data_IF_836076523382
#
_entry.id   IF_836076523382
#
_cell.length_a   1.000
_cell.length_b   1.000
_cell.length_c   1.000
_cell.angle_alpha   90.00
_cell.angle_beta   90.00
_cell.angle_gamma   90.00
#
_symmetry.space_group_name_H-M   'P 1'
#
loop_
_entity.id
_entity.type
_entity.pdbx_description
1 polymer ?
#
# COMPACT_ATOMS: atom_id res chain seq x y z
N UNK A 1 -7.11 12.53 -18.21
CA UNK A 1 -5.90 12.06 -17.90
C UNK A 1 -5.91 10.74 -16.95
N UNK A 2 -5.13 10.07 -16.92
CA UNK A 2 -4.65 8.87 -16.01
C UNK A 2 -4.38 9.71 -14.88
N UNK A 3 -5.05 9.70 -13.49
CA UNK A 3 -4.26 10.23 -12.71
C UNK A 3 -3.69 9.37 -12.17
N UNK A 4 -2.34 9.69 -12.08
CA UNK A 4 -1.30 8.70 -11.60
C UNK A 4 -0.93 9.82 -10.46
N UNK A 5 -1.37 8.74 -8.97
CA UNK A 5 -1.15 8.83 -8.26
C UNK A 5 0.67 9.32 -8.18
N UNK A 6 1.29 10.10 -7.17
CA UNK A 6 2.49 10.55 -7.17
C UNK A 6 2.96 9.62 -6.63
N UNK A 7 4.70 9.45 -7.01
CA UNK A 7 5.20 8.27 -5.99
C UNK A 7 5.46 8.68 -4.43
N UNK A 8 5.38 10.14 -4.02
CA UNK A 8 5.51 10.37 -2.78
C UNK A 8 4.25 9.74 -1.99
N UNK A 9 2.55 10.34 -2.61
CA UNK A 9 1.51 9.89 -2.34
C UNK A 9 1.41 8.07 -2.09
N UNK A 10 1.76 7.47 -2.65
CA UNK A 10 2.23 5.98 -3.12
C UNK A 10 3.32 5.43 -2.24
N UNK A 11 4.29 5.88 -1.62
CA UNK A 11 5.33 5.80 -0.80
C UNK A 11 4.42 6.33 1.17
N UNK A 12 3.44 7.37 1.36
CA UNK A 12 2.89 7.66 2.12
C UNK A 12 1.80 6.80 2.37
N UNK A 13 1.28 5.92 1.41
CA UNK A 13 0.24 5.00 1.48
C UNK A 13 0.58 3.62 2.06
N UNK A 14 1.90 3.18 1.84
CA UNK A 14 2.88 2.14 2.38
C UNK A 14 3.02 2.04 3.80
N UNK A 15 3.98 3.36 4.12
CA UNK A 15 3.97 3.92 5.04
C UNK A 15 2.65 3.78 6.05
N UNK A 16 1.82 4.50 5.57
CA UNK A 16 0.71 4.28 6.84
C UNK A 16 -0.01 2.68 6.73
N UNK A 17 0.21 1.82 5.52
CA UNK A 17 -0.29 0.69 5.70
C UNK A 17 0.83 -0.27 6.53
N UNK A 18 2.10 0.28 7.05
CA UNK A 18 3.32 -0.61 7.83
C UNK A 18 2.72 -0.43 9.23
N UNK A 19 2.37 0.89 9.54
CA UNK A 19 1.75 1.54 10.74
C UNK A 19 0.54 0.96 11.36
N UNK A 20 -0.24 0.92 10.38
CA UNK A 20 -1.67 0.42 10.79
C UNK A 20 -1.77 -1.18 10.78
N UNK A 21 -0.86 -2.16 10.32
CA UNK A 21 -0.57 -3.42 10.72
C UNK A 21 0.22 -3.37 11.97
N UNK A 22 1.07 -2.49 12.29
CA UNK A 22 1.84 -2.76 13.11
C UNK A 22 0.71 -2.42 14.43
N UNK A 23 0.21 -1.54 14.60
CA UNK A 23 -0.59 -0.70 15.43
C UNK A 23 -1.79 -1.89 16.00
N UNK A 24 -2.53 -2.74 14.98
CA UNK A 24 -3.45 -3.09 15.35
C UNK A 24 -3.87 -4.60 15.48
N UNK A 25 -2.43 -5.17 14.95
CA UNK A 25 -1.91 -6.29 14.89
C UNK A 25 -2.93 -6.77 13.33
N UNK A 26 -3.85 -6.54 13.14
CA UNK A 26 -4.68 -6.85 11.71
C UNK A 26 -4.03 -7.29 10.55
N UNK A 27 -4.92 -8.19 9.67
CA UNK A 27 -4.49 -8.57 8.65
C UNK A 27 -4.05 -8.05 7.72
N UNK A 28 -3.20 -7.85 6.50
CA UNK A 28 -2.80 -7.35 5.50
C UNK A 28 -4.34 -6.78 4.78
N UNK A 29 -5.18 -7.26 4.38
CA UNK A 29 -6.52 -7.55 3.85
C UNK A 29 -6.87 -6.23 4.67
N UNK A 30 -7.10 -6.27 5.86
CA UNK A 30 -7.73 -4.93 6.73
C UNK A 30 -7.05 -3.74 6.99
N UNK A 31 -6.08 -3.84 6.89
CA UNK A 31 -5.31 -2.51 6.66
C UNK A 31 -5.35 -2.22 5.69
N UNK A 32 -5.03 -2.45 4.72
CA UNK A 32 -5.47 -2.26 3.02
C UNK A 32 -6.67 -1.55 2.97
N UNK A 33 -7.49 -1.78 3.69
CA UNK A 33 -9.03 -1.85 3.51
C UNK A 33 -9.70 -0.38 4.31
N UNK A 34 -8.58 0.06 5.54
CA UNK A 34 -8.07 0.58 6.37
C UNK A 34 -7.83 1.76 5.40
N UNK A 35 -6.03 1.94 4.87
CA UNK A 35 -5.77 3.10 3.90
C UNK A 35 -6.66 3.05 3.45
N UNK A 36 -6.93 2.03 2.22
CA UNK A 36 -7.81 2.33 0.99
C UNK A 36 -8.97 3.30 1.28
N UNK A 37 -10.08 3.07 2.21
CA UNK A 37 -10.83 4.14 2.81
C UNK A 37 -10.71 5.75 3.64
N UNK A 38 -9.33 5.26 4.37
CA UNK A 38 -8.64 6.92 4.18
C UNK A 38 -8.01 7.58 3.45
N UNK A 39 -7.66 6.90 2.43
CA UNK A 39 -7.21 7.93 1.48
C UNK A 39 -7.95 7.81 0.07
N UNK A 40 -8.69 7.78 0.34
CA UNK A 40 -10.07 7.75 -1.07
C UNK A 40 -9.52 6.75 -2.02
N UNK A 41 -9.01 6.06 -2.27
CA UNK A 41 -8.03 5.15 -3.42
C UNK A 41 -8.48 3.73 -3.62
N UNK A 42 -8.74 2.77 -4.30
CA UNK A 42 -9.11 1.57 -4.58
C UNK A 42 -8.04 0.47 -3.30
N UNK A 43 -8.91 -0.49 -2.82
CA UNK A 43 -7.96 -1.47 -2.37
C UNK A 43 -6.91 -2.20 -3.14
N UNK A 44 -7.18 -2.41 -4.25
CA UNK A 44 -6.31 -3.10 -5.39
C UNK A 44 -5.10 -2.16 -6.03
N UNK A 45 -5.50 -0.91 -5.60
CA UNK A 45 -4.27 0.09 -6.36
C UNK A 45 -3.15 -0.07 -4.66
N UNK A 46 -3.70 -0.18 -3.54
CA UNK A 46 -2.68 -0.09 -2.45
C UNK A 46 -2.15 -1.82 -2.04
N UNK A 47 -2.73 -2.72 -2.82
CA UNK A 47 -2.32 -3.97 -3.15
C UNK A 47 -0.95 -3.87 -4.01
N UNK A 48 -1.22 -3.51 -5.57
CA UNK A 48 -0.53 -3.10 -6.53
C UNK A 48 0.87 -2.44 -5.88
N UNK A 49 1.23 -1.47 -5.05
CA UNK A 49 1.80 -0.35 -4.71
C UNK A 49 2.70 -1.37 -3.60
N UNK A 50 2.48 -1.91 -2.90
CA UNK A 50 2.74 -2.58 -1.88
C UNK A 50 3.77 -3.85 -2.47
N UNK A 51 3.08 -4.58 -3.01
CA UNK A 51 3.57 -5.66 -4.19
C UNK A 51 4.78 -5.05 -5.44
N UNK A 52 4.54 -3.94 -5.31
CA UNK A 52 5.88 -3.32 -5.83
C UNK A 52 7.15 -3.06 -4.99
N UNK A 53 6.90 -2.63 -4.03
CA UNK A 53 7.48 -2.02 -3.12
C UNK A 53 8.03 -3.19 -2.40
N UNK A 54 7.90 -4.38 -2.37
CA UNK A 54 8.38 -5.84 -2.05
C UNK A 54 9.12 -6.00 -2.98
N UNK A 55 8.59 -5.96 -4.26
CA UNK A 55 10.11 -6.10 -5.71
C UNK A 55 11.33 -5.73 -5.36
N UNK A 56 10.89 -3.94 -5.51
CA UNK A 56 11.61 -3.05 -5.61
C UNK A 56 12.91 -2.92 -4.20
N UNK A 57 12.25 -3.53 -3.07
CA UNK A 57 12.97 -4.05 -2.14
C UNK A 57 13.93 -4.88 -2.01
N UNK A 58 13.99 -5.42 -3.04
CA UNK A 58 14.22 -7.34 -2.88
C UNK A 58 13.38 -8.69 -2.15
N UNK A 59 12.25 -8.43 -1.35
CA UNK A 59 11.88 -9.34 -0.48
C UNK A 59 11.33 -10.46 -1.75
N UNK A 60 10.75 -9.48 -3.06
CA UNK A 60 10.30 -10.89 -4.15
C UNK A 60 11.50 -10.67 -5.07
N UNK A 61 11.48 -12.16 -5.81
CA UNK A 61 12.15 -11.60 -7.08
C UNK A 61 11.16 -11.47 -8.00
N UNK A 62 11.48 -10.34 -8.66
CA UNK A 62 10.78 -9.36 -9.42
C UNK A 62 10.96 -10.82 -10.87
N UNK A 63 9.81 -11.00 -11.53
CA UNK A 63 9.18 -11.51 -12.68
C UNK A 63 9.52 -10.48 -14.07
#
# INVERSE_FOLDING_TARGET
MPRKYSPEFRDRALRLLDTTMEDSEVSEFEAIKSVASKLGVSQESVRRWRRKAEIDAGQRPGV
#
